data_IF_349782678915
#
_entry.id   IF_349782678915
#
_cell.length_a   1.000
_cell.length_b   1.000
_cell.length_c   1.000
_cell.angle_alpha   90.00
_cell.angle_beta   90.00
_cell.angle_gamma   90.00
#
_symmetry.space_group_name_H-M   'P 1'
#
loop_
_entity.id
_entity.type
_entity.pdbx_description
1 polymer ?
#
# COMPACT_ATOMS: atom_id res chain seq x y z
N UNK A 1 -8.43 0.76 -5.28
CA UNK A 1 -8.80 1.65 -3.89
C UNK A 1 -7.32 2.68 -4.32
N UNK A 2 -7.68 3.78 -4.22
CA UNK A 2 -7.17 5.51 -4.47
C UNK A 2 -6.90 6.14 -3.19
N UNK A 3 -5.97 6.23 -2.73
CA UNK A 3 -5.49 7.15 -1.97
C UNK A 3 -5.33 8.70 -2.03
N UNK A 4 -5.91 10.08 -1.70
CA UNK A 4 -5.99 11.04 -2.35
C UNK A 4 -4.29 11.76 -2.01
N UNK A 5 -3.57 11.64 -1.35
CA UNK A 5 -2.36 11.65 -1.12
C UNK A 5 -1.54 11.19 -0.23
N UNK A 6 -0.05 10.85 -1.12
CA UNK A 6 1.06 10.70 -0.44
C UNK A 6 2.07 10.99 0.03
N UNK A 7 2.76 11.53 1.14
CA UNK A 7 3.60 12.15 1.32
C UNK A 7 5.01 10.76 1.69
N UNK A 8 6.11 10.94 0.81
CA UNK A 8 6.74 10.31 0.88
C UNK A 8 8.33 11.08 1.63
N UNK A 9 8.33 10.94 2.89
CA UNK A 9 9.42 11.13 4.15
C UNK A 9 10.31 10.77 4.00
N UNK A 10 11.51 11.10 4.41
CA UNK A 10 13.17 10.37 4.31
C UNK A 10 13.20 9.94 5.70
N UNK A 11 12.52 10.21 6.64
CA UNK A 11 12.72 10.04 7.85
C UNK A 11 11.41 9.23 8.23
N UNK A 12 11.33 8.48 9.34
CA UNK A 12 10.55 7.65 10.01
C UNK A 12 9.30 8.99 10.38
N UNK A 13 8.29 9.08 9.89
CA UNK A 13 7.18 9.99 10.69
C UNK A 13 6.58 9.47 11.91
N UNK A 14 6.55 10.59 12.60
CA UNK A 14 5.49 10.51 14.14
C UNK A 14 4.50 10.88 13.58
N UNK A 15 3.47 10.53 13.20
CA UNK A 15 2.25 10.87 12.58
C UNK A 15 1.46 11.99 14.15
N UNK A 16 1.78 11.37 15.19
CA UNK A 16 0.87 11.70 16.19
C UNK A 16 1.66 12.86 16.39
N UNK A 17 2.91 13.17 16.73
CA UNK A 17 3.72 14.72 16.65
C UNK A 17 3.69 15.36 15.75
N UNK A 18 3.31 15.02 14.64
CA UNK A 18 2.97 16.73 13.47
C UNK A 18 1.52 16.72 13.64
N UNK A 19 0.43 15.64 13.80
CA UNK A 19 -0.41 16.32 14.06
C UNK A 19 -0.92 17.09 15.58
N UNK A 20 -0.27 16.66 16.56
CA UNK A 20 -0.40 17.41 17.57
C UNK A 20 0.28 19.01 16.93
N UNK A 21 1.31 19.05 17.11
CA UNK A 21 1.59 20.46 16.04
C UNK A 21 1.15 20.84 15.29
N UNK A 22 0.03 20.72 14.18
CA UNK A 22 -0.82 21.36 14.00
C UNK A 22 -2.17 22.15 15.00
N UNK A 23 -2.41 21.02 15.45
CA UNK A 23 -3.06 21.40 16.81
C UNK A 23 -2.41 22.57 17.24
N UNK A 24 -1.57 22.20 17.97
CA UNK A 24 -0.73 23.01 19.04
C UNK A 24 -0.46 24.67 18.22
N UNK A 25 -0.71 24.66 16.34
CA UNK A 25 -0.59 25.65 15.92
C UNK A 25 -2.02 26.66 15.18
N UNK A 26 -2.97 25.89 16.17
CA UNK A 26 -4.35 26.57 16.39
C UNK A 26 -5.21 25.89 15.05
N UNK A 27 -5.05 24.58 14.54
CA UNK A 27 -6.56 24.18 13.81
C UNK A 27 -7.33 23.46 14.54
N UNK A 28 -8.47 23.53 14.15
CA UNK A 28 -9.42 23.56 15.23
C UNK A 28 -9.86 21.70 14.72
N UNK A 29 -8.36 20.47 14.95
CA UNK A 29 -8.31 19.51 14.85
C UNK A 29 -8.07 18.74 15.90
N UNK A 30 -9.54 17.61 16.28
CA UNK A 30 -8.97 16.31 17.05
C UNK A 30 -8.11 15.64 16.54
N UNK A 31 -7.25 15.10 17.21
CA UNK A 31 -6.71 13.24 17.38
C UNK A 31 -7.58 12.21 17.69
N UNK A 32 -7.91 11.56 16.80
CA UNK A 32 -8.57 10.25 17.46
C UNK A 32 -7.59 9.03 16.78
N UNK A 33 -7.33 7.73 17.39
CA UNK A 33 -6.46 6.62 17.21
C UNK A 33 -5.26 5.90 17.28
N UNK A 34 -4.11 5.84 16.62
CA UNK A 34 -3.13 5.48 17.05
C UNK A 34 -2.89 4.19 17.42
N UNK A 35 -1.62 3.54 17.25
CA UNK A 35 -1.50 1.99 16.97
C UNK A 35 -1.76 1.26 17.87
N UNK A 36 -2.77 0.09 17.08
CA UNK A 36 -2.65 -0.71 16.43
C UNK A 36 -3.56 0.24 15.22
N UNK A 37 -4.29 0.70 15.42
CA UNK A 37 -5.48 1.23 14.76
C UNK A 37 -5.02 2.90 13.24
N UNK A 38 -5.34 3.44 12.76
CA UNK A 38 -4.91 4.30 12.15
C UNK A 38 -4.78 5.27 12.40
N UNK A 39 -4.52 6.34 12.36
CA UNK A 39 -5.07 7.71 13.20
C UNK A 39 -5.55 8.46 12.34
N UNK A 40 -6.07 9.28 12.82
CA UNK A 40 -7.78 10.10 12.16
C UNK A 40 -7.39 11.32 12.67
N UNK A 41 -7.79 12.38 12.11
CA UNK A 41 -8.17 13.78 12.07
C UNK A 41 -9.50 14.17 11.92
N UNK A 42 -10.04 14.24 13.79
CA UNK A 42 -11.37 14.74 13.04
C UNK A 42 -11.58 16.68 13.11
N UNK A 43 -12.46 17.50 12.74
CA UNK A 43 -12.96 18.76 12.67
C UNK A 43 -13.23 18.79 14.47
N UNK A 44 -13.43 20.07 14.67
CA UNK A 44 -14.13 20.57 16.09
C UNK A 44 -15.73 20.05 16.21
N UNK A 45 -16.53 19.79 15.40
CA UNK A 45 -17.65 19.11 15.81
C UNK A 45 -17.71 17.85 15.36
N UNK A 46 -16.29 16.74 15.66
CA UNK A 46 -16.35 15.55 15.75
C UNK A 46 -16.13 14.67 14.04
N UNK A 47 -16.08 15.77 13.11
CA UNK A 47 -16.51 15.21 11.75
C UNK A 47 -15.28 14.36 11.07
N UNK A 48 -15.04 12.99 10.97
CA UNK A 48 -13.98 12.89 10.24
C UNK A 48 -13.44 13.65 9.13
N UNK A 49 -12.10 14.27 9.66
CA UNK A 49 -11.61 14.48 8.09
C UNK A 49 -10.81 13.37 7.03
N UNK A 50 -9.87 13.61 8.36
CA UNK A 50 -8.35 12.63 7.37
C UNK A 50 -7.95 11.55 7.97
N UNK A 51 -8.19 10.35 7.36
CA UNK A 51 -7.66 9.55 8.03
C UNK A 51 -5.91 8.98 7.33
N UNK A 52 -4.91 8.72 8.21
CA UNK A 52 -3.76 8.68 8.09
C UNK A 52 -3.32 7.17 8.27
N UNK A 53 -2.46 6.38 7.38
CA UNK A 53 -2.73 4.95 7.59
C UNK A 53 -1.16 4.89 8.12
N UNK A 54 -0.57 3.93 8.15
CA UNK A 54 0.88 3.77 8.76
C UNK A 54 1.83 3.79 8.41
N UNK A 55 2.79 4.43 8.24
CA UNK A 55 3.48 4.70 7.81
C UNK A 55 4.66 3.01 7.31
N UNK A 56 4.84 3.27 5.59
CA UNK A 56 5.28 1.78 5.54
C UNK A 56 6.81 2.21 4.93
N UNK A 57 7.80 1.57 5.20
CA UNK A 57 9.48 1.91 4.43
C UNK A 57 9.53 1.22 3.35
N UNK A 58 9.79 1.64 2.22
CA UNK A 58 10.07 1.58 1.00
C UNK A 58 11.47 1.73 0.38
N UNK A 59 11.83 0.25 0.41
CA UNK A 59 13.41 0.27 0.24
C UNK A 59 13.90 0.35 -1.30
N UNK A 60 12.94 0.32 -2.29
CA UNK A 60 13.13 -0.25 -3.47
C UNK A 60 12.33 1.14 -4.93
N UNK A 61 13.23 1.75 -5.65
CA UNK A 61 12.54 2.35 -6.43
C UNK A 61 11.62 2.27 -7.33
N UNK A 62 12.05 0.62 -7.56
CA UNK A 62 10.69 0.16 -8.72
C UNK A 62 9.58 0.37 -8.15
N UNK A 63 9.33 0.20 -6.66
CA UNK A 63 7.73 0.34 -6.47
C UNK A 63 7.22 1.79 -6.43
N UNK A 64 8.24 2.50 -6.57
CA UNK A 64 7.43 4.01 -6.38
C UNK A 64 7.44 4.36 -7.79
N UNK A 65 7.89 4.00 -8.94
CA UNK A 65 8.43 4.28 -10.09
C UNK A 65 6.62 3.53 -10.64
N UNK A 66 6.42 2.37 -10.30
CA UNK A 66 4.93 2.06 -10.79
C UNK A 66 3.83 2.20 -10.35
N UNK A 67 3.82 3.15 -9.01
CA UNK A 67 2.81 3.59 -8.45
C UNK A 67 2.66 4.91 -8.71
N UNK A 68 4.14 5.72 -8.57
CA UNK A 68 3.70 7.12 -8.34
C UNK A 68 4.00 8.34 -10.12
N UNK A 69 4.37 6.36 -10.94
CA UNK A 69 5.05 6.48 -12.11
C UNK A 69 6.44 7.47 -12.20
N UNK A 70 7.70 6.99 -13.33
CA UNK A 70 8.91 6.82 -13.64
C UNK A 70 9.59 8.31 -13.47
N UNK A 71 9.41 9.36 -13.81
CA UNK A 71 9.50 10.74 -13.67
C UNK A 71 9.54 11.33 -12.04
N UNK A 72 8.75 11.03 -11.12
CA UNK A 72 8.34 11.22 -10.05
C UNK A 72 9.14 10.19 -9.25
N UNK A 73 9.41 8.51 -9.02
CA UNK A 73 10.57 8.14 -8.92
C UNK A 73 11.79 8.43 -8.85
N UNK A 74 12.68 9.37 -10.03
CA UNK A 74 13.34 9.76 -10.58
C UNK A 74 14.03 10.59 -9.30
N UNK A 75 13.08 11.40 -9.18
CA UNK A 75 13.17 12.41 -8.08
C UNK A 75 13.42 12.02 -6.25
N UNK A 76 13.43 10.66 -6.26
CA UNK A 76 13.04 10.17 -5.05
C UNK A 76 14.24 9.37 -4.67
N UNK A 77 14.63 9.23 -3.58
CA UNK A 77 16.10 8.78 -3.15
C UNK A 77 15.74 7.93 -1.89
N UNK A 78 15.56 6.05 -2.68
CA UNK A 78 15.24 5.07 -1.63
C UNK A 78 16.48 4.96 -0.63
N UNK A 79 16.16 4.41 1.01
CA UNK A 79 14.94 4.42 1.20
C UNK A 79 13.84 5.60 1.63
N UNK A 80 12.86 5.82 1.89
CA UNK A 80 12.10 6.88 2.05
C UNK A 80 10.64 5.79 2.71
N UNK A 81 9.81 6.88 3.51
CA UNK A 81 9.25 6.17 4.08
C UNK A 81 7.44 6.65 3.60
N UNK A 82 6.51 5.54 3.21
CA UNK A 82 5.25 5.87 2.19
C UNK A 82 4.21 6.03 3.33
N UNK A 83 3.19 7.42 3.49
CA UNK A 83 1.97 7.77 4.35
C UNK A 83 1.09 7.94 3.54
N UNK A 84 0.10 6.83 3.62
CA UNK A 84 -0.89 7.32 2.82
C UNK A 84 -2.08 7.93 3.42
N UNK A 85 -2.39 9.18 2.71
CA UNK A 85 -3.13 10.65 3.41
C UNK A 85 -4.18 10.03 2.75
N UNK A 86 -5.21 10.21 3.62
CA UNK A 86 -6.88 10.05 3.21
C UNK A 86 -7.74 10.94 3.58
N UNK A 87 -8.17 11.97 2.47
CA UNK A 87 -9.47 12.70 2.80
C UNK A 87 -10.81 12.05 2.85
N UNK A 88 -11.67 12.24 3.42
CA UNK A 88 -13.33 12.44 3.77
C UNK A 88 -13.43 12.81 1.90
N UNK A 89 -13.97 11.98 1.25
CA UNK A 89 -15.05 12.54 -0.15
C UNK A 89 -16.14 13.30 0.53
N UNK A 90 -16.27 14.05 -0.27
CA UNK A 90 -17.52 15.05 0.05
C UNK A 90 -17.19 16.63 0.95
N UNK A 91 -16.17 16.08 1.09
CA UNK A 91 -15.62 17.37 2.87
C UNK A 91 -14.41 18.42 2.34
N UNK A 92 -14.78 19.65 1.71
CA UNK A 92 -13.69 19.62 1.12
C UNK A 92 -12.62 20.58 1.65
N UNK A 93 -13.21 20.86 3.57
CA UNK A 93 -12.41 21.17 4.32
C UNK A 93 -11.38 20.19 4.07
N UNK A 94 -11.75 18.90 4.59
CA UNK A 94 -10.87 17.68 4.18
C UNK A 94 -9.36 17.49 3.32
N UNK A 95 -9.88 17.79 2.08
CA UNK A 95 -8.85 17.82 1.36
C UNK A 95 -7.73 18.88 1.49
N UNK A 96 -8.33 19.95 1.86
CA UNK A 96 -7.37 21.00 1.96
C UNK A 96 -6.49 20.69 3.65
N UNK A 97 -7.18 20.24 4.96
CA UNK A 97 -6.47 19.63 5.83
C UNK A 97 -5.43 18.43 5.37
N UNK A 98 -5.53 17.67 4.93
CA UNK A 98 -5.05 16.48 4.47
C UNK A 98 -3.98 16.59 3.54
N UNK A 99 -4.01 18.03 2.62
CA UNK A 99 -2.62 18.59 2.13
C UNK A 99 -2.11 19.44 2.78
N UNK A 100 -2.23 20.10 3.68
CA UNK A 100 -1.87 20.82 4.95
C UNK A 100 -0.97 19.66 5.64
N UNK A 101 -1.45 18.39 5.83
CA UNK A 101 -0.58 17.45 7.02
C UNK A 101 0.27 17.10 6.24
N UNK A 102 0.18 17.06 4.85
CA UNK A 102 1.13 16.20 3.96
C UNK A 102 2.02 17.30 3.85
N UNK A 103 1.91 18.35 3.04
CA UNK A 103 3.12 19.39 3.44
C UNK A 103 3.70 19.84 4.72
N UNK A 104 2.79 19.60 5.82
CA UNK A 104 3.69 19.72 6.89
C UNK A 104 4.85 18.46 7.44
N UNK A 105 4.66 17.13 6.84
CA UNK A 105 5.31 15.78 7.23
C UNK A 105 6.49 16.28 6.38
N UNK A 106 6.24 17.07 4.95
CA UNK A 106 7.90 16.68 4.01
C UNK A 106 8.14 18.27 4.55
N UNK A 107 7.62 19.34 4.93
CA UNK A 107 8.56 20.42 5.99
C UNK A 107 9.23 19.32 6.73
N UNK A 108 8.78 18.91 7.94
CA UNK A 108 9.41 18.81 8.72
C UNK A 108 10.53 17.33 8.62
N UNK A 109 10.05 16.64 8.07
CA UNK A 109 10.71 15.51 7.84
C UNK A 109 11.95 15.13 6.40
N UNK A 110 11.56 16.39 5.70
CA UNK A 110 12.21 16.30 4.24
C UNK A 110 11.66 15.34 3.14
N UNK A 111 11.14 15.31 1.90
CA UNK A 111 10.31 14.57 1.25
C UNK A 111 9.75 15.41 0.11
N UNK A 112 8.72 14.76 -0.76
CA UNK A 112 7.34 15.32 -1.39
C UNK A 112 6.30 14.57 -1.26
N UNK A 113 5.09 15.10 -1.70
CA UNK A 113 4.07 14.98 -1.85
C UNK A 113 3.25 14.70 -3.31
N UNK A 114 2.95 13.36 -3.20
CA UNK A 114 2.03 13.43 -4.46
C UNK A 114 0.30 13.16 -4.67
N UNK A 115 -0.06 13.54 -5.50
CA UNK A 115 0.09 14.58 -6.69
C UNK A 115 1.16 15.84 -6.29
N UNK A 116 1.39 16.17 -7.04
CA UNK A 116 2.38 17.97 -6.79
C UNK A 116 1.21 18.46 -6.74
N UNK A 117 0.06 18.58 -8.00
CA UNK A 117 -0.77 19.67 -8.40
C UNK A 117 -2.14 18.56 -8.88
N UNK A 118 -2.79 19.56 -8.93
CA UNK A 118 -4.56 19.40 -9.03
C UNK A 118 -4.84 18.53 -10.77
N UNK A 119 -3.60 18.75 -11.55
CA UNK A 119 -3.61 17.82 -12.77
C UNK A 119 -2.57 16.91 -12.68
N UNK A 120 -2.04 16.10 -11.69
CA UNK A 120 -1.77 15.01 -11.60
C UNK A 120 -2.99 13.66 -11.14
N UNK A 121 -2.82 12.60 -11.56
CA UNK A 121 -3.58 11.61 -11.19
C UNK A 121 -3.84 11.15 -9.59
N UNK A 122 -4.41 10.61 -9.13
CA UNK A 122 -4.73 10.76 -7.91
C UNK A 122 -3.74 9.55 -7.36
N UNK A 123 -3.65 9.42 -5.97
CA UNK A 123 -2.32 8.51 -5.85
C UNK A 123 -2.86 7.14 -5.74
N UNK A 124 -1.80 6.33 -5.96
CA UNK A 124 -2.44 4.62 -5.08
C UNK A 124 -1.59 4.15 -4.63
N UNK A 125 -2.75 3.40 -3.67
CA UNK A 125 -2.25 3.53 -1.91
C UNK A 125 -1.19 2.34 -2.38
N UNK A 126 -0.37 1.68 -1.11
CA UNK A 126 0.63 0.90 -1.14
C UNK A 126 -0.10 -0.36 -0.75
N UNK A 127 -1.18 -0.32 0.16
CA UNK A 127 -1.65 -1.69 0.11
C UNK A 127 -2.34 -2.03 -1.12
N UNK A 128 -2.85 -1.27 -1.79
CA UNK A 128 -3.40 -1.86 -3.19
C UNK A 128 -2.78 -2.63 -4.06
N UNK A 129 -1.64 -2.72 -3.98
CA UNK A 129 -0.48 -3.04 -4.62
C UNK A 129 0.02 -4.55 -4.23
N UNK A 130 -0.23 -4.63 -3.11
CA UNK A 130 0.28 -5.94 -2.22
C UNK A 130 -0.67 -6.94 -1.54
N UNK A 131 -1.27 -7.55 -2.42
CA UNK A 131 -1.57 -8.61 -2.25
C UNK A 131 -1.04 -8.98 -3.53
N UNK A 132 0.59 -9.47 -3.88
CA UNK A 132 1.32 -10.30 -4.49
C UNK A 132 2.73 -10.79 -4.32
N UNK A 133 2.52 -11.04 -2.94
CA UNK A 133 3.73 -11.20 -1.71
C UNK A 133 3.83 -13.04 -2.41
N UNK A 134 5.16 -13.69 -2.58
CA UNK A 134 5.13 -15.02 -2.69
C UNK A 134 5.16 -15.91 -1.57
N UNK A 135 4.07 -16.79 -1.01
CA UNK A 135 4.69 -17.76 -0.23
C UNK A 135 3.41 -18.29 0.96
N UNK A 136 3.63 -19.29 0.98
CA UNK A 136 2.75 -20.48 1.80
C UNK A 136 1.61 -20.51 2.09
N UNK A 137 0.84 -21.56 1.26
CA UNK A 137 0.11 -22.40 1.77
C UNK A 137 0.39 -23.42 1.02
N UNK A 138 1.61 -24.37 2.33
CA UNK A 138 2.01 -25.54 2.24
C UNK A 138 1.33 -26.75 3.25
N UNK A 139 0.45 -27.57 2.63
CA UNK A 139 0.21 -28.80 3.44
C UNK A 139 -0.83 -29.22 4.51
N UNK A 140 -1.78 -29.13 4.36
CA UNK A 140 -2.15 -30.65 4.92
C UNK A 140 -2.43 -31.62 4.07
N UNK A 141 -1.53 -32.96 4.44
CA UNK A 141 -2.36 -34.11 4.22
C UNK A 141 -3.25 -34.71 4.83
N UNK A 142 -4.63 -35.38 4.59
CA UNK A 142 -4.95 -36.54 5.17
C UNK A 142 -6.53 -37.04 5.16
N UNK A 143 -6.75 -37.45 4.23
CA UNK A 143 -8.07 -38.47 4.43
C UNK A 143 -8.71 -39.70 3.24
N UNK A 144 -7.77 -40.81 2.84
CA UNK A 144 -8.14 -41.84 2.18
C UNK A 144 -9.45 -42.44 2.84
N UNK A 145 -10.68 -43.26 3.23
CA UNK A 145 -10.65 -44.21 1.81
C UNK A 145 -11.51 -44.30 1.50
N UNK A 146 -11.44 -44.86 -0.17
CA UNK A 146 -12.80 -46.24 -0.48
C UNK A 146 -13.54 -45.81 -1.35
N UNK A 147 -13.64 -46.70 -2.41
CA UNK A 147 -14.37 -46.81 -3.83
C UNK A 147 -13.98 -47.17 -5.54
N UNK A 148 -13.56 -48.60 -5.28
CA UNK A 148 -13.87 -49.20 -6.87
C UNK A 148 -15.65 -49.36 -7.15
N UNK A 149 -15.75 -49.08 -8.50
CA UNK A 149 -15.58 -50.43 -9.06
C UNK A 149 -15.27 -49.89 -10.38
N UNK A 150 -13.97 -50.54 -11.50
CA UNK A 150 -14.58 -51.37 -12.34
C UNK A 150 -14.59 -50.96 -14.10
N UNK A 151 -13.98 -51.88 -14.66
CA UNK A 151 -13.61 -52.10 -15.57
C UNK A 151 -13.82 -51.95 -17.01
N UNK A 152 -13.04 -51.23 -17.99
CA UNK A 152 -13.83 -51.08 -19.26
C UNK A 152 -12.63 -50.96 -20.52
N UNK A 153 -12.86 -51.87 -21.35
CA UNK A 153 -12.02 -52.06 -23.05
C UNK A 153 -10.22 -51.58 -23.22
N UNK A 154 -9.84 -52.49 -23.56
CA UNK A 154 -9.10 -52.35 -24.52
C UNK A 154 -8.88 -52.31 -25.89
N UNK A 155 -7.95 -52.50 -26.61
CA UNK A 155 -7.07 -51.39 -27.05
C UNK A 155 -6.30 -50.85 -28.32
N UNK A 156 -5.61 -49.74 -28.53
CA UNK A 156 -5.48 -49.99 -30.17
C UNK A 156 -5.02 -48.67 -29.73
N UNK A 157 -2.88 -49.31 -30.19
CA UNK A 157 -1.69 -47.98 -30.64
C UNK A 157 -0.53 -47.87 -30.62
N UNK A 158 0.41 -49.45 -31.20
CA UNK A 158 1.52 -48.95 -31.77
C UNK A 158 2.99 -48.82 -30.96
N UNK A 159 3.35 -49.84 -30.60
CA UNK A 159 5.16 -49.87 -30.68
C UNK A 159 5.94 -48.75 -30.88
N UNK A 160 6.83 -48.67 -29.80
CA UNK A 160 7.50 -47.91 -29.93
C UNK A 160 8.98 -48.98 -29.34
N UNK A 161 9.59 -49.95 -29.68
CA UNK A 161 11.35 -51.08 -29.13
C UNK A 161 11.53 -50.71 -30.30
N UNK A 162 13.37 -50.60 -29.86
CA UNK A 162 14.23 -49.88 -29.93
C UNK A 162 14.95 -49.08 -29.64
N UNK A 163 15.79 -49.06 -28.50
CA UNK A 163 17.38 -50.12 -28.42
C UNK A 163 18.60 -49.00 -28.99
N UNK A 164 18.97 -48.65 -28.02
CA UNK A 164 20.55 -49.20 -27.80
C UNK A 164 21.73 -48.25 -28.26
N UNK A 165 22.66 -47.59 -27.59
CA UNK A 165 24.11 -47.52 -27.61
C UNK A 165 24.90 -47.51 -28.30
N UNK A 166 25.99 -46.26 -28.24
CA UNK A 166 27.31 -46.44 -28.05
C UNK A 166 28.16 -46.76 -28.79
N UNK A 167 29.33 -46.37 -29.32
CA UNK A 167 30.23 -47.05 -30.16
C UNK A 167 30.56 -46.04 -31.22
#
# INVERSE_FOLDING_TARGET
>A
MSTDLVALVRRRPDVHAIADGMIAMGEPLELRGGEPDSTRLHDGEGRLLVSIEDAVQVSVQGEIGRLLGAEFAARVMTPVWWVDVRAVADVPEAQRVARKFADSLVHWLGGMVYPEGAADAPARSWRASGQGGPGAEGGTAGGTPGGFPGPAGDPGGAAYQGGVIGG
#
